data_IF_876145252328
#
_entry.id   IF_876145252328
#
_cell.length_a   1.000
_cell.length_b   1.000
_cell.length_c   1.000
_cell.angle_alpha   90.00
_cell.angle_beta   90.00
_cell.angle_gamma   90.00
#
_symmetry.space_group_name_H-M   'P 1'
#
loop_
_entity.id
_entity.type
_entity.pdbx_description
1 polymer ?
#
# COMPACT_ATOMS: atom_id res chain seq x y z
N UNK A 1 -12.01 2.31 -14.59
CA UNK A 1 -10.28 1.91 -15.35
C UNK A 1 -10.59 0.39 -15.95
N UNK A 2 -10.09 0.14 -16.47
CA UNK A 2 -10.38 -1.12 -17.22
C UNK A 2 -9.72 -1.84 -17.83
N UNK A 3 -8.12 -1.95 -16.49
CA UNK A 3 -6.78 -2.77 -17.10
C UNK A 3 -6.83 -3.96 -16.39
N UNK A 4 -6.37 -5.19 -17.76
CA UNK A 4 -6.66 -6.57 -16.37
C UNK A 4 -5.35 -6.63 -15.61
N UNK A 5 -4.73 -6.05 -15.53
CA UNK A 5 -3.54 -5.75 -14.69
C UNK A 5 -4.29 -5.97 -12.82
N UNK A 6 -5.24 -4.77 -12.68
CA UNK A 6 -5.88 -4.77 -12.06
C UNK A 6 -6.72 -5.91 -11.09
N UNK A 7 -6.83 -7.04 -11.74
CA UNK A 7 -6.95 -8.32 -10.77
C UNK A 7 -6.11 -8.49 -10.38
N UNK A 8 -4.53 -8.25 -10.30
CA UNK A 8 -3.81 -8.59 -9.55
C UNK A 8 -3.39 -8.42 -8.22
N UNK A 9 -3.10 -9.39 -7.41
CA UNK A 9 -2.50 -9.08 -6.32
C UNK A 9 -1.55 -8.26 -6.01
N UNK A 10 -1.60 -7.12 -4.80
CA UNK A 10 -0.73 -6.40 -4.37
C UNK A 10 0.62 -7.11 -4.06
N UNK A 11 0.02 -8.17 -3.20
CA UNK A 11 1.09 -9.03 -2.47
C UNK A 11 0.87 -10.34 -2.31
N UNK A 12 2.12 -11.41 -3.04
CA UNK A 12 1.82 -12.32 -3.00
C UNK A 12 1.33 -13.52 -1.91
N UNK A 13 1.01 -12.93 -0.54
CA UNK A 13 0.97 -13.62 0.49
C UNK A 13 -0.70 -12.92 1.08
N UNK A 14 -1.55 -11.97 0.47
CA UNK A 14 -2.55 -11.47 0.80
C UNK A 14 -3.56 -11.66 -0.51
N UNK A 15 -4.83 -11.65 -0.42
CA UNK A 15 -5.76 -11.75 -1.49
C UNK A 15 -5.77 -10.34 -2.07
N UNK A 16 -5.51 -9.24 -1.27
CA UNK A 16 -6.32 -7.74 -1.93
C UNK A 16 -5.20 -7.35 -3.03
N UNK A 17 -6.28 -7.25 -3.85
CA UNK A 17 -5.78 -6.73 -5.79
C UNK A 17 -5.83 -5.50 -5.67
N UNK A 18 -5.27 -5.29 -7.08
CA UNK A 18 -4.71 -3.41 -7.56
C UNK A 18 -5.62 -2.61 -7.60
N UNK A 19 -6.78 -3.84 -7.88
CA UNK A 19 -8.10 -2.58 -8.08
C UNK A 19 -8.65 -2.05 -7.03
N UNK A 20 -8.51 -2.60 -5.87
CA UNK A 20 -8.55 -2.21 -4.71
C UNK A 20 -8.32 -0.77 -3.69
N UNK A 21 -6.44 -0.83 -3.95
CA UNK A 21 -5.73 0.56 -3.53
C UNK A 21 -6.96 1.89 -4.39
N UNK A 22 -6.90 1.36 -6.00
CA UNK A 22 -7.12 2.28 -6.81
C UNK A 22 -8.72 2.78 -6.91
N UNK A 23 -9.92 2.47 -6.39
CA UNK A 23 -10.53 2.13 -5.76
C UNK A 23 -10.51 3.36 -4.48
N UNK A 24 -10.21 3.09 -3.40
CA UNK A 24 -9.86 3.57 -2.51
C UNK A 24 -8.96 4.79 -2.75
N UNK A 25 -8.27 4.82 -3.39
CA UNK A 25 -7.95 6.74 -4.02
C UNK A 25 -8.51 7.31 -4.46
N UNK A 26 -9.94 6.93 -4.74
CA UNK A 26 -10.94 7.59 -5.69
C UNK A 26 -12.16 8.18 -4.59
N UNK A 27 -12.44 6.85 -3.73
CA UNK A 27 -13.57 6.74 -2.96
C UNK A 27 -13.66 6.87 -1.40
N UNK A 28 -12.13 6.99 -1.17
CA UNK A 28 -11.74 6.97 0.42
C UNK A 28 -10.54 7.47 0.98
N UNK A 29 -10.48 8.48 -0.22
CA UNK A 29 -9.39 9.45 -0.08
C UNK A 29 -8.16 8.95 0.58
N UNK A 30 -7.07 7.90 0.87
CA UNK A 30 -6.09 7.64 1.53
C UNK A 30 -5.11 8.37 0.59
N UNK A 31 -4.11 9.11 2.00
CA UNK A 31 -3.20 9.83 1.55
C UNK A 31 -1.75 9.70 1.26
N UNK A 32 -1.44 8.16 2.62
CA UNK A 32 -0.28 7.44 2.55
C UNK A 32 -0.22 5.87 2.18
N UNK A 33 0.62 5.28 2.29
CA UNK A 33 0.81 3.78 2.03
C UNK A 33 -0.09 3.26 3.59
N UNK A 34 0.22 3.36 4.64
CA UNK A 34 -0.06 3.11 5.41
C UNK A 34 -1.98 3.42 5.98
N UNK A 35 -2.33 4.00 5.33
CA UNK A 35 -3.90 4.47 4.98
C UNK A 35 -4.58 3.35 4.05
N UNK A 36 -3.44 2.97 3.24
CA UNK A 36 -3.93 1.58 2.65
C UNK A 36 -4.38 -0.12 2.87
N UNK A 37 -2.80 0.30 3.55
CA UNK A 37 -2.28 -1.16 4.38
C UNK A 37 -2.89 -1.07 6.03
N UNK A 38 -2.77 -0.71 6.21
CA UNK A 38 -3.56 -0.58 7.38
C UNK A 38 -4.99 -0.42 7.87
N UNK A 39 -5.51 0.23 7.40
CA UNK A 39 -6.76 0.92 7.12
C UNK A 39 -7.87 0.27 6.05
N UNK A 40 -7.53 -0.09 4.95
CA UNK A 40 -8.38 -0.35 3.50
C UNK A 40 -8.48 -1.73 3.25
N UNK A 41 -6.84 -2.18 3.72
CA UNK A 41 -6.60 -3.49 3.01
C UNK A 41 -6.46 -4.44 4.47
N UNK A 42 -6.45 -5.69 4.56
CA UNK A 42 -5.32 -6.64 5.45
C UNK A 42 -4.05 -7.05 5.73
N UNK A 43 -3.81 -6.50 4.35
CA UNK A 43 -2.47 -6.30 4.55
C UNK A 43 -1.52 -5.93 5.30
N UNK A 44 -1.67 -4.87 6.10
CA UNK A 44 -0.80 -4.12 7.01
C UNK A 44 -0.79 -5.22 8.51
N UNK A 45 -2.15 -5.74 8.63
CA UNK A 45 -2.31 -6.89 10.17
C UNK A 45 -1.56 -7.90 9.82
N UNK A 46 -1.31 -8.42 8.50
CA UNK A 46 -1.23 -10.25 8.24
C UNK A 46 0.43 -10.05 8.43
N UNK A 47 0.81 -11.58 8.36
CA UNK A 47 1.70 -11.67 9.08
C UNK A 47 3.34 -11.25 7.77
N UNK A 48 3.12 -11.13 6.57
CA UNK A 48 4.60 -10.78 5.96
C UNK A 48 4.12 -8.94 6.53
N UNK A 49 3.43 -8.34 6.73
CA UNK A 49 2.64 -6.56 7.04
C UNK A 49 2.70 -6.14 5.84
N UNK A 50 2.28 -6.83 4.35
CA UNK A 50 3.19 -5.60 3.38
C UNK A 50 3.75 -5.50 2.87
N UNK A 51 5.16 -5.42 4.13
CA UNK A 51 6.66 -4.63 3.91
C UNK A 51 7.61 -5.40 2.17
N UNK A 52 6.96 -6.41 2.03
CA UNK A 52 8.09 -7.04 0.91
C UNK A 52 7.11 -6.72 -0.59
N UNK A 53 6.42 -6.16 -0.58
CA UNK A 53 5.12 -5.20 -1.03
C UNK A 53 4.99 -3.97 -1.16
N UNK A 54 5.67 -3.02 -0.34
CA UNK A 54 5.20 -1.87 0.28
C UNK A 54 5.73 -0.90 -1.17
N UNK A 55 6.60 -1.33 -1.95
CA UNK A 55 7.22 -0.77 -3.22
C UNK A 55 6.48 -0.26 -4.02
N UNK A 56 5.96 -1.90 -4.44
CA UNK A 56 4.94 -1.69 -5.63
C UNK A 56 3.86 -1.22 -5.51
N UNK A 57 2.61 -1.23 -4.39
CA UNK A 57 1.65 -0.79 -3.67
C UNK A 57 1.96 1.51 -3.99
N UNK A 58 3.39 1.62 -3.33
CA UNK A 58 3.73 3.19 -3.11
C UNK A 58 3.60 3.25 -4.77
N UNK A 59 3.96 2.88 -5.49
CA UNK A 59 4.70 2.97 -6.91
C UNK A 59 2.77 3.04 -7.40
N UNK A 60 2.01 2.33 -7.18
CA UNK A 60 0.80 2.38 -7.84
C UNK A 60 -0.21 3.34 -7.62
N UNK A 61 -0.12 3.73 -6.19
CA UNK A 61 -0.35 5.29 -5.46
C UNK A 61 0.09 6.22 -6.23
N UNK A 62 1.79 5.78 -6.09
CA UNK A 62 2.12 7.38 -6.71
C UNK A 62 1.62 7.94 -8.03
N UNK A 63 1.71 6.46 -9.23
CA UNK A 63 1.51 7.28 -10.52
C UNK A 63 -0.24 7.56 -10.71
N UNK A 64 -1.12 7.52 -9.73
CA UNK A 64 -2.55 8.64 -9.86
C UNK A 64 -2.13 9.42 -8.52
N UNK A 65 -1.44 9.24 -7.64
CA UNK A 65 -1.36 10.56 -6.71
C UNK A 65 0.15 11.79 -7.47
N UNK A 66 0.43 11.44 -8.31
CA UNK A 66 1.54 12.09 -9.45
C UNK A 66 2.76 12.39 -8.05
N UNK A 67 2.73 11.26 -7.36
CA UNK A 67 4.32 11.61 -7.07
C UNK A 67 5.68 11.63 -7.52
N UNK A 68 6.27 12.47 -6.61
CA UNK A 68 7.54 12.19 -7.49
C UNK A 68 8.60 11.04 -6.52
N UNK A 69 9.77 9.97 -7.17
CA UNK A 69 10.42 9.23 -6.95
C UNK A 69 10.58 9.34 -5.53
N UNK A 70 10.70 10.64 -5.27
CA UNK A 70 11.07 10.52 -3.48
C UNK A 70 10.46 10.63 -2.88
N UNK A 71 8.92 11.24 -2.89
CA UNK A 71 7.29 10.54 -2.18
C UNK A 71 7.43 9.27 -2.38
N UNK A 72 7.74 7.99 -3.01
CA UNK A 72 7.45 6.86 -3.08
C UNK A 72 9.00 6.50 -2.45
N UNK A 73 9.98 6.42 -2.16
CA UNK A 73 10.54 6.16 -1.36
C UNK A 73 9.89 6.80 -0.18
N UNK A 74 9.96 7.92 0.34
CA UNK A 74 9.27 8.42 1.63
C UNK A 74 8.32 7.31 2.18
N UNK A 75 6.76 7.03 1.35
CA UNK A 75 5.99 6.59 1.87
C UNK A 75 6.35 5.11 2.27
N UNK A 76 7.90 4.43 1.53
CA UNK A 76 7.61 3.43 1.78
C UNK A 76 8.61 2.87 3.49
N UNK A 77 9.31 3.98 3.58
CA UNK A 77 10.28 4.10 4.73
C UNK A 77 9.16 4.74 6.06
N UNK A 78 8.62 5.43 5.67
CA UNK A 78 7.34 5.77 6.73
C UNK A 78 6.41 4.87 7.39
N UNK A 79 5.94 3.99 6.15
CA UNK A 79 5.31 2.76 6.18
C UNK A 79 5.93 1.68 7.13
N UNK A 80 7.38 1.54 6.90
CA UNK A 80 8.14 0.54 7.71
C UNK A 80 8.26 1.48 9.35
N UNK A 81 7.98 2.24 9.30
CA UNK A 81 8.49 2.79 10.47
C UNK A 81 7.24 3.02 11.43
N UNK A 82 6.17 2.75 10.50
CA UNK A 82 4.58 2.80 11.30
C UNK A 82 4.80 1.08 11.77
N UNK A 83 5.07 0.50 11.07
CA UNK A 83 5.07 -1.38 11.29
C UNK A 83 5.94 -1.60 12.92
N UNK A 84 6.67 -0.93 12.33
CA UNK A 84 7.64 -0.84 13.66
C UNK A 84 7.12 -0.52 15.28
N UNK A 85 6.62 0.99 15.01
CA UNK A 85 5.92 1.21 15.77
C UNK A 85 4.37 0.14 16.95
N UNK A 86 3.38 -0.09 15.69
CA UNK A 86 2.36 -1.13 15.82
C UNK A 86 3.17 -1.97 16.37
N UNK A 87 4.07 -3.20 15.97
CA UNK A 87 4.57 -4.49 16.25
C UNK A 87 5.47 -4.71 16.02
N UNK A 88 6.92 -3.68 16.76
CA UNK A 88 8.11 -3.86 17.25
C UNK A 88 8.05 -4.44 18.80
N UNK A 89 9.06 -5.21 19.35
CA UNK A 89 9.14 -5.22 20.53
C UNK A 89 10.17 -4.48 21.25
N UNK A 90 10.06 -3.29 22.27
CA UNK A 90 10.77 -3.32 23.18
C UNK A 90 12.13 -3.71 23.82
#
# INVERSE_FOLDING_TARGET
QKSPELKERICPHNLDIKAQILFSLQNELPRTLADIYVRRTGIGTSACRGLVCAKEAARLMGKTLHWRRRRIKQEVENYEREIELLYGCD
#
